data_IF_754152876549
#
_entry.id   IF_754152876549
#
_cell.length_a   1.000
_cell.length_b   1.000
_cell.length_c   1.000
_cell.angle_alpha   90.00
_cell.angle_beta   90.00
_cell.angle_gamma   90.00
#
_symmetry.space_group_name_H-M   'P 1'
#
loop_
_entity.id
_entity.type
_entity.pdbx_description
1 polymer ?
#
# COMPACT_ATOMS: atom_id res chain seq x y z
N UNK A 1 -2.04 -4.21 4.79
CA UNK A 1 -0.99 -3.27 5.35
C UNK A 1 0.15 -3.21 4.38
N UNK A 2 0.65 -1.98 4.50
CA UNK A 2 2.08 -1.95 3.52
C UNK A 2 3.63 -2.75 4.39
N UNK A 3 4.10 -3.25 2.86
CA UNK A 3 4.81 -4.14 3.35
C UNK A 3 5.79 -3.94 2.64
N UNK A 4 7.10 -4.05 3.15
CA UNK A 4 8.73 -3.94 2.44
C UNK A 4 8.83 -4.66 1.82
N UNK A 5 9.22 -4.31 0.53
CA UNK A 5 9.55 -5.31 -0.84
C UNK A 5 11.25 -5.24 -0.55
N UNK A 6 11.67 -4.05 -1.62
CA UNK A 6 13.31 -3.71 -1.91
C UNK A 6 13.90 -3.01 -0.70
N UNK A 7 14.92 -3.39 -0.26
CA UNK A 7 15.40 -1.92 0.73
C UNK A 7 17.03 -2.52 0.83
N UNK A 8 18.21 -1.50 1.36
CA UNK A 8 19.49 -1.14 1.82
C UNK A 8 19.65 -0.38 2.80
N UNK A 9 19.81 -0.99 3.43
CA UNK A 9 20.28 -0.17 5.16
C UNK A 9 20.99 -0.34 6.01
N UNK A 10 22.31 -0.70 5.45
CA UNK A 10 23.58 -0.82 6.10
C UNK A 10 24.51 -0.37 5.14
N UNK A 11 25.99 -0.13 5.82
CA UNK A 11 27.06 0.47 4.63
C UNK A 11 26.80 1.72 4.19
N UNK A 12 26.29 2.86 4.93
CA UNK A 12 26.21 4.48 5.39
C UNK A 12 27.65 4.94 5.22
N UNK A 13 28.56 4.77 4.12
CA UNK A 13 29.90 5.16 4.51
C UNK A 13 30.41 6.44 4.06
N UNK A 14 29.25 6.84 3.08
CA UNK A 14 29.28 8.42 2.45
C UNK A 14 28.29 9.50 1.92
N UNK A 15 28.47 10.30 1.52
CA UNK A 15 27.08 10.75 0.86
C UNK A 15 27.48 11.11 -0.28
N UNK A 16 26.15 11.82 -1.06
CA UNK A 16 26.02 12.73 -2.38
C UNK A 16 25.23 14.11 -2.09
N UNK A 17 25.41 14.83 -2.77
CA UNK A 17 24.71 15.72 -2.56
C UNK A 17 23.46 15.99 -3.49
N UNK A 18 22.36 16.29 -3.64
CA UNK A 18 21.18 16.62 -3.69
C UNK A 18 21.39 18.32 -4.35
N UNK A 19 21.21 18.77 -5.27
CA UNK A 19 21.01 19.85 -6.42
C UNK A 19 20.33 20.19 -7.35
N UNK A 20 19.78 21.44 -7.79
CA UNK A 20 18.98 21.28 -8.88
C UNK A 20 19.11 20.69 -9.90
N UNK A 21 20.59 20.39 -11.09
CA UNK A 21 21.37 20.25 -12.07
C UNK A 21 21.67 18.30 -11.46
N UNK A 22 22.14 18.16 -10.54
CA UNK A 22 22.70 17.17 -9.65
C UNK A 22 21.49 16.38 -8.82
N UNK A 23 21.21 15.02 -10.10
CA UNK A 23 20.26 14.46 -9.25
C UNK A 23 20.85 12.97 -9.23
N UNK A 24 20.55 12.21 -7.36
CA UNK A 24 20.96 10.67 -7.53
C UNK A 24 19.72 10.35 -7.35
N UNK A 25 20.16 8.38 -8.02
CA UNK A 25 19.11 7.83 -8.23
C UNK A 25 19.58 6.31 -7.94
N UNK A 26 18.56 5.80 -6.75
CA UNK A 26 18.97 4.46 -6.81
C UNK A 26 18.08 3.66 -7.70
N UNK A 27 18.43 2.89 -8.70
CA UNK A 27 17.83 1.77 -9.13
C UNK A 27 17.53 0.14 -8.31
N UNK A 28 16.18 -0.86 -8.54
CA UNK A 28 16.10 -1.91 -8.10
C UNK A 28 14.86 -2.44 -8.78
N UNK A 29 15.08 -3.35 -8.25
CA UNK A 29 14.08 -4.70 -8.98
C UNK A 29 13.62 -5.51 -8.33
N UNK A 30 12.11 -4.99 -8.19
CA UNK A 30 11.48 -5.97 -7.12
C UNK A 30 11.08 -7.25 -7.88
N UNK A 31 11.15 -8.01 -6.28
CA UNK A 31 11.08 -9.71 -6.07
C UNK A 31 9.77 -9.86 -6.23
N UNK A 32 8.93 -9.72 -6.28
CA UNK A 32 7.23 -9.50 -6.39
C UNK A 32 6.56 -8.55 -6.63
N UNK A 33 5.78 -8.59 -7.82
CA UNK A 33 4.73 -7.63 -8.47
C UNK A 33 3.83 -7.26 -6.89
N UNK A 34 3.82 -5.87 -7.36
CA UNK A 34 3.17 -4.81 -5.98
C UNK A 34 2.95 -3.66 -6.37
N UNK A 35 1.92 -2.71 -5.84
CA UNK A 35 1.74 -1.67 -5.41
C UNK A 35 2.53 -0.41 -4.54
N UNK A 36 3.78 0.17 -5.24
CA UNK A 36 4.51 1.31 -4.53
C UNK A 36 3.67 1.92 -4.08
N UNK A 37 3.57 2.75 -2.60
CA UNK A 37 3.04 3.91 -2.24
C UNK A 37 3.79 4.67 -1.14
N UNK A 38 5.38 3.69 -1.12
CA UNK A 38 6.26 5.14 -0.37
C UNK A 38 7.80 4.53 -0.46
N UNK A 39 8.13 5.96 -0.81
CA UNK A 39 9.79 5.32 -1.14
C UNK A 39 10.27 5.94 0.58
N UNK A 40 11.14 5.13 1.61
CA UNK A 40 11.87 5.81 2.33
C UNK A 40 13.67 5.87 2.14
N UNK A 41 14.45 7.13 2.06
CA UNK A 41 15.35 7.55 2.33
C UNK A 41 15.86 8.40 3.14
N UNK A 42 17.35 7.60 3.89
CA UNK A 42 18.59 8.71 4.43
C UNK A 42 19.00 9.82 3.84
N UNK A 43 18.47 10.79 4.93
CA UNK A 43 19.52 11.91 4.39
C UNK A 43 19.76 13.09 5.46
N UNK A 44 20.65 13.91 5.34
CA UNK A 44 20.66 15.55 6.36
C UNK A 44 20.77 16.37 5.24
N UNK A 45 20.92 17.72 6.49
CA UNK A 45 21.27 19.19 5.47
C UNK A 45 22.48 19.37 6.32
N UNK A 46 23.12 20.43 5.53
CA UNK A 46 24.30 20.85 6.37
C UNK A 46 24.92 21.71 5.74
N UNK A 47 25.75 22.36 6.17
CA UNK A 47 26.56 23.89 6.18
C UNK A 47 25.41 25.29 6.26
N UNK A 48 23.97 24.91 6.08
CA UNK A 48 23.36 25.62 6.31
C UNK A 48 21.32 25.13 6.33
N UNK A 49 20.84 26.33 6.51
CA UNK A 49 19.41 25.82 6.10
C UNK A 49 18.84 26.03 4.22
N UNK A 50 18.81 24.90 3.58
CA UNK A 50 18.30 24.73 2.64
C UNK A 50 17.24 25.19 2.35
N UNK A 51 16.56 26.27 1.26
CA UNK A 51 15.29 26.00 0.99
C UNK A 51 14.26 25.22 0.37
N UNK A 52 13.03 25.56 0.17
CA UNK A 52 12.47 24.80 -0.51
C UNK A 52 12.27 23.10 -0.34
N UNK A 53 12.15 22.43 -0.97
CA UNK A 53 11.96 20.81 -0.85
C UNK A 53 13.11 20.03 -1.65
N UNK A 54 13.07 18.81 -0.66
CA UNK A 54 13.74 17.70 -1.51
C UNK A 54 12.59 17.21 -2.07
N UNK A 55 12.66 16.49 -3.51
CA UNK A 55 11.75 16.19 -4.74
C UNK A 55 12.27 14.39 -5.05
N UNK A 56 11.40 13.54 -4.68
CA UNK A 56 11.73 12.03 -4.93
C UNK A 56 10.73 11.88 -6.19
N UNK A 57 10.67 10.84 -7.17
CA UNK A 57 10.20 10.19 -8.20
C UNK A 57 11.06 9.48 -8.44
N UNK A 58 9.42 8.38 -9.33
CA UNK A 58 10.02 7.28 -9.26
C UNK A 58 9.92 7.15 -10.79
N UNK A 59 10.44 6.28 -11.37
CA UNK A 59 10.83 6.20 -13.08
C UNK A 59 10.98 4.97 -13.06
N UNK A 60 10.47 4.40 -14.48
CA UNK A 60 10.76 3.13 -15.19
C UNK A 60 12.60 3.20 -15.34
N UNK A 61 13.25 2.23 -15.81
CA UNK A 61 14.26 2.27 -16.84
C UNK A 61 14.29 1.73 -17.58
N UNK A 62 15.63 1.65 -18.37
CA UNK A 62 16.42 1.44 -20.29
C UNK A 62 17.43 1.11 -19.62
N UNK A 63 18.35 -0.31 -20.18
CA UNK A 63 19.27 -0.70 -19.80
C UNK A 63 20.27 -0.16 -17.97
N UNK A 64 19.49 -0.61 -16.98
CA UNK A 64 19.71 0.44 -15.91
C UNK A 64 19.84 1.35 -15.37
N UNK A 65 19.25 2.52 -16.24
CA UNK A 65 19.16 3.89 -16.33
C UNK A 65 17.87 4.08 -16.10
N UNK A 66 17.86 5.10 -15.54
CA UNK A 66 16.28 6.06 -15.40
C UNK A 66 15.63 6.55 -16.57
N UNK A 67 15.01 6.26 -17.18
CA UNK A 67 14.02 7.16 -18.59
C UNK A 67 12.59 7.43 -18.45
N UNK A 68 12.22 7.69 -19.59
CA UNK A 68 10.56 8.31 -19.37
C UNK A 68 9.96 9.51 -17.95
N UNK A 69 8.64 9.49 -18.26
CA UNK A 69 8.40 10.00 -17.22
C UNK A 69 8.01 10.01 -15.75
N UNK A 70 7.91 10.70 -14.93
CA UNK A 70 7.54 10.18 -13.71
C UNK A 70 6.18 9.39 -13.45
N UNK A 71 6.91 7.79 -13.46
CA UNK A 71 5.95 7.56 -12.70
C UNK A 71 4.71 7.71 -11.15
N UNK A 72 5.27 8.32 -10.41
CA UNK A 72 4.79 9.17 -9.28
C UNK A 72 6.37 10.42 -8.65
N UNK A 73 5.45 10.80 -7.50
CA UNK A 73 5.86 12.21 -7.25
C UNK A 73 5.78 12.14 -5.58
N UNK A 74 7.03 12.23 -4.98
CA UNK A 74 6.51 12.76 -3.51
C UNK A 74 7.55 14.37 -2.88
N UNK A 75 7.38 14.80 -1.83
CA UNK A 75 8.28 16.03 -1.76
C UNK A 75 8.11 16.07 0.20
N UNK A 76 9.13 16.69 0.47
CA UNK A 76 9.22 17.24 1.86
C UNK A 76 10.59 18.57 1.99
N UNK A 77 9.81 19.48 2.99
CA UNK A 77 10.75 20.56 3.24
C UNK A 77 12.28 20.03 3.65
N UNK A 78 12.96 20.88 2.78
CA UNK A 78 14.49 20.41 3.22
C UNK A 78 14.74 21.16 4.72
N UNK A 79 14.19 22.21 4.60
CA UNK A 79 14.60 22.69 6.31
C UNK A 79 14.15 21.70 7.41
N UNK A 80 13.51 20.71 7.03
CA UNK A 80 12.83 20.34 7.75
C UNK A 80 14.22 18.65 8.65
N UNK A 81 15.32 18.61 7.65
CA UNK A 81 16.14 17.57 7.58
C UNK A 81 16.99 17.45 8.86
N UNK A 82 17.41 16.74 9.56
CA UNK A 82 18.00 16.72 10.98
C UNK A 82 19.51 17.20 9.94
N UNK A 83 20.24 17.73 11.44
CA UNK A 83 21.33 18.04 10.60
C UNK A 83 22.87 16.94 11.42
N UNK A 84 22.38 15.83 11.81
CA UNK A 84 23.29 14.96 12.14
C UNK A 84 23.80 14.12 11.61
N UNK A 85 24.87 14.29 10.82
CA UNK A 85 25.79 13.62 9.96
C UNK A 85 25.47 12.64 9.67
N UNK A 86 24.67 11.68 10.54
CA UNK A 86 24.32 9.78 10.77
C UNK A 86 23.42 10.12 9.94
N UNK A 87 22.39 10.62 9.51
CA UNK A 87 21.21 11.12 8.60
C UNK A 87 20.14 9.90 9.25
N UNK A 88 19.33 10.66 8.92
CA UNK A 88 17.68 10.22 9.39
C UNK A 88 16.74 9.70 8.21
N UNK A 89 15.99 8.50 8.71
CA UNK A 89 15.13 7.83 7.38
C UNK A 89 13.85 9.05 7.66
N UNK A 90 13.62 9.36 6.29
CA UNK A 90 12.59 9.94 5.93
C UNK A 90 11.27 9.23 4.95
N UNK A 91 10.35 9.26 5.02
CA UNK A 91 9.04 8.89 4.37
C UNK A 91 8.77 9.68 3.67
N UNK A 92 8.74 9.61 2.41
CA UNK A 92 7.97 10.03 0.94
C UNK A 92 6.55 9.35 0.24
N UNK A 93 5.53 9.89 0.76
CA UNK A 93 4.28 9.22 0.69
C UNK A 93 3.94 9.47 -0.68
N UNK A 94 4.11 8.56 -1.73
CA UNK A 94 3.82 9.01 -3.39
C UNK A 94 2.46 9.48 -3.49
N UNK A 95 2.35 10.73 -4.50
CA UNK A 95 1.23 10.85 -5.20
C UNK A 95 0.06 10.03 -5.37
N UNK A 96 0.31 9.25 -6.09
CA UNK A 96 0.00 7.54 -6.57
C UNK A 96 0.63 6.38 -6.39
N UNK A 97 -0.29 5.60 -6.08
CA UNK A 97 0.30 4.30 -5.69
C UNK A 97 0.74 3.79 -7.07
N UNK A 98 2.02 2.89 -7.48
CA UNK A 98 2.59 2.74 -8.62
C UNK A 98 3.12 1.27 -9.04
N UNK A 99 2.43 0.75 -9.63
CA UNK A 99 2.16 -0.82 -9.99
C UNK A 99 3.63 -1.49 -10.41
N UNK A 100 4.56 -2.28 -9.45
CA UNK A 100 5.42 -2.24 -9.75
C UNK A 100 5.73 -4.35 -10.62
N UNK A 101 6.19 -4.38 -11.40
CA UNK A 101 6.19 -5.71 -12.05
C UNK A 101 7.59 -6.32 -11.73
N UNK A 102 7.67 -7.92 -11.26
CA UNK A 102 8.08 -8.45 -10.59
C UNK A 102 9.50 -8.70 -11.66
N UNK A 103 11.04 -8.68 -11.69
CA UNK A 103 12.10 -8.72 -11.93
C UNK A 103 11.90 -7.36 -13.51
N UNK A 104 11.47 -6.31 -13.48
CA UNK A 104 11.40 -5.18 -14.19
C UNK A 104 12.16 -4.45 -13.15
N UNK A 105 13.08 -3.37 -13.67
CA UNK A 105 14.06 -2.34 -12.48
C UNK A 105 13.31 -1.39 -12.86
N UNK A 106 13.26 -0.37 -11.65
CA UNK A 106 12.79 0.95 -11.83
C UNK A 106 13.82 2.13 -11.17
N UNK A 107 13.58 3.19 -11.28
CA UNK A 107 14.62 3.83 -9.98
C UNK A 107 13.66 5.27 -8.71
N UNK A 108 14.38 5.00 -8.09
CA UNK A 108 14.10 6.10 -7.19
C UNK A 108 14.87 7.11 -7.36
N UNK A 109 14.68 7.88 -7.67
CA UNK A 109 15.36 9.96 -7.61
C UNK A 109 14.97 10.36 -6.90
N UNK A 110 16.16 11.23 -6.55
CA UNK A 110 16.20 12.06 -5.50
C UNK A 110 17.26 13.31 -5.66
N UNK A 111 16.52 14.63 -5.92
CA UNK A 111 17.08 16.06 -6.28
C UNK A 111 16.26 17.25 -4.89
N UNK A 112 17.07 18.45 -4.69
CA UNK A 112 16.70 19.51 -4.07
C UNK A 112 16.70 20.50 -5.23
N UNK A 113 15.88 21.31 -5.48
CA UNK A 113 16.00 22.29 -6.54
C UNK A 113 16.38 23.27 -6.30
N UNK A 114 16.28 23.85 -4.67
CA UNK A 114 16.81 25.05 -4.19
C UNK A 114 17.99 25.28 -3.09
N UNK A 115 18.62 23.70 -3.19
CA UNK A 115 19.44 23.47 -2.58
C UNK A 115 21.28 24.05 -2.95
N UNK A 116 21.74 24.68 -2.09
CA UNK A 116 22.81 25.65 -2.97
C UNK A 116 24.32 24.91 -1.77
N UNK A 117 25.58 25.34 -2.66
CA UNK A 117 26.67 24.84 -1.74
C UNK A 117 26.88 25.29 -0.54
N UNK A 118 26.43 26.42 0.30
CA UNK A 118 26.28 26.64 0.96
C UNK A 118 25.14 26.48 2.22
N UNK A 119 24.00 25.71 1.71
CA UNK A 119 23.03 25.20 2.14
C UNK A 119 22.56 23.71 1.28
N UNK A 120 22.94 22.52 2.14
CA UNK A 120 23.02 21.33 1.37
C UNK A 120 22.64 20.62 1.81
N UNK A 121 21.52 19.64 1.28
CA UNK A 121 21.26 18.33 0.78
C UNK A 121 21.88 17.52 0.36
N UNK A 122 21.94 16.53 1.40
CA UNK A 122 22.79 14.98 1.48
C UNK A 122 21.91 13.44 1.93
N UNK A 123 22.51 12.96 0.74
CA UNK A 123 21.49 11.49 0.34
C UNK A 123 23.02 10.82 0.95
N UNK A 124 22.64 9.56 1.93
CA UNK A 124 23.66 8.85 2.73
C UNK A 124 23.66 7.81 1.28
N UNK A 125 24.56 7.17 1.19
CA UNK A 125 25.47 6.35 0.11
C UNK A 125 26.55 5.33 0.57
N UNK A 126 26.42 4.15 0.29
CA UNK A 126 27.40 3.25 0.26
C UNK A 126 28.58 3.40 -1.16
N UNK A 127 29.72 3.80 -0.49
CA UNK A 127 30.95 3.43 -1.87
C UNK A 127 31.74 2.67 -1.64
N UNK A 128 31.80 2.00 -0.56
CA UNK A 128 32.72 0.28 0.12
C UNK A 128 32.08 -0.94 0.62
N UNK A 129 32.20 -1.66 -0.96
CA UNK A 129 31.63 -2.59 -0.54
C UNK A 129 30.06 -2.88 -0.57
N UNK A 130 29.17 -2.08 -1.00
CA UNK A 130 27.93 -1.72 -1.20
C UNK A 130 27.42 -3.57 -2.11
N UNK A 131 26.33 -3.61 -0.76
CA UNK A 131 25.94 -5.67 -1.59
C UNK A 131 24.42 -5.76 -2.31
N UNK A 132 23.65 -4.97 -2.18
CA UNK A 132 22.43 -4.62 -2.90
C UNK A 132 22.26 -4.94 -4.74
N UNK A 133 22.24 -5.87 -4.73
CA UNK A 133 22.02 -7.03 -5.76
C UNK A 133 20.77 -6.88 -7.08
N UNK A 134 19.93 -5.79 -6.81
CA UNK A 134 18.88 -5.39 -7.36
C UNK A 134 18.94 -4.52 -8.28
N UNK A 135 19.83 -3.53 -8.23
CA UNK A 135 20.40 -2.38 -8.90
C UNK A 135 21.20 -2.01 -8.00
N UNK A 136 21.96 -0.53 -8.67
CA UNK A 136 23.00 0.04 -8.40
C UNK A 136 22.53 1.64 -8.07
N UNK A 137 23.07 2.42 -7.50
CA UNK A 137 23.25 3.76 -7.50
C UNK A 137 23.86 4.65 -8.57
N UNK A 138 23.36 5.92 -9.07
CA UNK A 138 23.69 6.43 -9.75
C UNK A 138 23.52 8.07 -9.91
N UNK A 139 23.99 9.14 -10.60
CA UNK A 139 24.35 10.12 -10.53
C UNK A 139 23.97 10.78 -12.45
N UNK A 140 22.97 12.10 -12.36
CA UNK A 140 22.59 12.84 -13.05
C UNK A 140 22.90 14.55 -12.70
N UNK A 141 23.78 14.90 -13.78
CA UNK A 141 24.34 16.02 -13.84
C UNK A 141 23.69 17.33 -14.61
N UNK A 142 23.06 16.73 -15.74
CA UNK A 142 21.81 17.84 -16.26
C UNK A 142 20.34 17.14 -16.19
N UNK A 143 20.45 17.18 -14.64
CA UNK A 143 18.70 17.26 -13.90
C UNK A 143 17.70 16.41 -14.46
N UNK A 144 18.88 15.00 -14.78
CA UNK A 144 18.11 13.42 -15.05
C UNK A 144 17.52 13.16 -16.72
N UNK A 145 18.65 13.80 -17.32
CA UNK A 145 18.83 13.66 -18.85
C UNK A 145 19.46 12.74 -19.45
N UNK A 146 20.87 12.74 -18.83
CA UNK A 146 21.78 11.35 -18.36
C UNK A 146 22.15 11.18 -17.47
N UNK A 147 22.33 9.47 -17.24
CA UNK A 147 22.91 9.04 -15.96
C UNK A 147 23.99 8.28 -16.15
N UNK A 148 25.04 8.15 -15.03
CA UNK A 148 26.57 7.63 -14.64
C UNK A 148 25.95 6.77 -14.04
N UNK A 149 25.81 5.27 -13.94
CA UNK A 149 25.81 4.46 -12.83
C UNK A 149 26.82 4.00 -12.12
N UNK A 150 27.26 3.85 -11.10
CA UNK A 150 28.10 3.76 -10.45
C UNK A 150 27.90 1.89 -10.00
N UNK A 151 29.18 1.35 -10.67
CA UNK A 151 28.95 -0.14 -10.19
C UNK A 151 29.94 0.05 -8.97
N UNK A 152 28.96 -1.01 -7.90
CA UNK A 152 29.51 -1.13 -6.97
C UNK A 152 28.99 0.23 -5.71
N UNK A 153 28.55 0.68 -6.23
CA UNK A 153 28.13 1.58 -4.72
C UNK A 153 26.27 1.80 -4.81
N UNK A 154 25.69 1.85 -3.80
CA UNK A 154 24.14 2.42 -3.53
C UNK A 154 23.90 3.43 -2.38
N UNK A 155 22.76 4.09 -3.06
CA UNK A 155 22.07 4.65 -1.84
C UNK A 155 20.94 3.68 -0.69
N UNK A 156 20.98 4.60 0.39
CA UNK A 156 20.50 3.59 1.37
C UNK A 156 19.00 4.05 1.32
N UNK A 157 17.98 3.59 1.02
CA UNK A 157 16.92 3.09 0.33
C UNK A 157 15.62 2.14 1.47
N UNK A 158 14.59 2.10 1.67
CA UNK A 158 13.67 1.51 1.67
C UNK A 158 12.71 1.62 0.74
N UNK A 159 12.02 0.72 -0.07
CA UNK A 159 10.59 0.37 -0.49
C UNK A 159 9.70 -0.17 0.12
N UNK A 160 8.19 0.45 -0.02
CA UNK A 160 7.31 0.11 0.60
C UNK A 160 5.76 0.10 0.13
N UNK A 161 4.86 -1.07 -0.07
CA UNK A 161 4.19 -1.01 -0.64
C UNK A 161 2.67 -2.39 -0.37
N UNK A 162 1.68 -2.05 -1.01
CA UNK A 162 1.04 -3.39 -0.71
C UNK A 162 1.07 -4.06 -1.92
N UNK A 163 1.44 -5.46 -1.26
CA UNK A 163 1.15 -6.54 -2.06
C UNK A 163 -0.17 -7.15 -2.91
N UNK A 164 0.20 -7.49 -3.99
CA UNK A 164 -0.81 -7.42 -4.78
C UNK A 164 -1.30 -9.06 -4.38
N UNK A 165 -1.82 -9.54 -3.65
CA UNK A 165 -2.39 -10.93 -3.59
C UNK A 165 -2.93 -11.74 -4.80
N UNK A 166 -2.51 -13.04 -5.16
CA UNK A 166 -2.44 -13.37 -6.27
C UNK A 166 -3.80 -13.83 -7.27
N UNK A 167 -3.65 -14.28 -8.16
CA UNK A 167 -4.61 -14.59 -9.10
C UNK A 167 -6.27 -14.39 -8.53
N UNK A 168 -6.77 -15.17 -7.76
CA UNK A 168 -7.81 -15.48 -6.59
C UNK A 168 -6.90 -14.85 -4.98
N UNK A 169 -7.78 -14.29 -4.21
CA UNK A 169 -7.49 -14.04 -2.69
C UNK A 169 -8.51 -14.69 -2.54
N UNK A 170 -8.80 -15.84 -1.74
CA UNK A 170 -9.56 -16.60 -0.35
C UNK A 170 -9.70 -16.26 0.90
N UNK A 171 -10.40 -15.35 1.22
CA UNK A 171 -10.42 -15.37 2.98
C UNK A 171 -11.50 -15.80 3.62
N UNK A 172 -11.37 -16.46 4.51
CA UNK A 172 -12.83 -17.31 4.87
C UNK A 172 -12.32 -17.15 6.39
N UNK A 173 -13.70 -17.01 7.36
CA UNK A 173 -14.56 -16.42 8.97
C UNK A 173 -15.09 -17.72 8.86
N UNK A 174 -15.17 -18.14 10.19
CA UNK A 174 -15.94 -18.83 10.74
C UNK A 174 -16.38 -18.31 11.99
N UNK A 175 -17.95 -18.22 12.26
CA UNK A 175 -18.60 -18.19 14.02
C UNK A 175 -19.18 -19.19 14.33
N UNK A 176 -18.22 -20.47 15.10
CA UNK A 176 -19.34 -21.77 15.47
C UNK A 176 -20.07 -21.32 16.84
N UNK A 177 -20.41 -20.85 17.46
CA UNK A 177 -21.25 -20.48 18.19
C UNK A 177 -21.39 -19.15 19.06
N UNK A 178 -22.57 -18.55 19.38
CA UNK A 178 -22.83 -17.75 20.74
C UNK A 178 -23.97 -18.21 21.46
N UNK A 179 -23.46 -18.88 22.52
CA UNK A 179 -24.67 -18.94 23.35
C UNK A 179 -25.20 -17.92 24.36
N UNK A 180 -26.34 -17.90 23.54
CA UNK A 180 -27.39 -17.25 24.52
C UNK A 180 -27.27 -15.31 24.66
N UNK A 181 -27.29 -14.85 23.82
CA UNK A 181 -27.42 -13.25 24.29
C UNK A 181 -28.82 -12.83 24.76
N UNK A 182 -29.01 -11.87 25.85
CA UNK A 182 -30.98 -11.65 25.89
C UNK A 182 -31.10 -10.41 25.45
N UNK A 183 -30.28 -9.80 25.26
CA UNK A 183 -30.50 -8.48 23.67
C UNK A 183 -29.81 -8.29 22.44
N UNK A 184 -29.24 -7.39 21.76
CA UNK A 184 -28.31 -7.57 21.03
C UNK A 184 -26.92 -7.75 20.82
N UNK A 185 -27.00 -8.80 19.70
CA UNK A 185 -25.69 -9.46 19.48
C UNK A 185 -25.20 -8.63 18.45
N UNK A 186 -24.01 -7.70 18.15
CA UNK A 186 -23.38 -7.38 16.90
C UNK A 186 -22.07 -7.90 17.48
N UNK A 187 -21.70 -8.65 16.06
CA UNK A 187 -20.46 -8.73 15.49
C UNK A 187 -19.76 -8.05 14.25
N UNK A 188 -19.12 -7.46 14.47
CA UNK A 188 -18.14 -6.25 13.43
C UNK A 188 -17.07 -7.35 12.52
N UNK A 189 -16.84 -7.26 11.63
CA UNK A 189 -16.06 -7.31 10.81
C UNK A 189 -15.33 -6.14 9.88
N UNK A 190 -14.01 -5.87 9.77
CA UNK A 190 -13.71 -4.63 9.64
C UNK A 190 -12.10 -4.96 8.31
N UNK A 191 -12.42 -5.44 7.29
CA UNK A 191 -11.64 -6.10 5.84
C UNK A 191 -10.49 -5.26 5.29
N UNK A 192 -9.72 -5.14 4.83
CA UNK A 192 -8.80 -4.08 4.17
C UNK A 192 -7.71 -5.20 3.14
N UNK A 193 -8.26 -5.31 2.07
CA UNK A 193 -7.32 -6.39 0.97
C UNK A 193 -7.20 -5.91 -0.17
N UNK A 194 -6.44 -5.90 -1.09
CA UNK A 194 -6.07 -5.62 -2.34
C UNK A 194 -5.50 -6.98 -3.32
N UNK A 195 -6.44 -7.23 -4.26
CA UNK A 195 -5.62 -8.61 -5.40
C UNK A 195 -5.91 -8.01 -7.15
N UNK A 196 -4.91 -8.57 -7.52
CA UNK A 196 -4.63 -8.21 -8.96
C UNK A 196 -5.78 -8.92 -10.20
N UNK A 197 -6.72 -9.77 -9.09
CA UNK A 197 -7.54 -10.57 -10.58
C UNK A 197 -8.98 -10.47 -9.98
N UNK A 198 -8.81 -11.74 -8.64
CA UNK A 198 -10.04 -11.64 -7.99
C UNK A 198 -9.81 -11.89 -6.29
N UNK A 199 -10.98 -12.13 -6.26
CA UNK A 199 -11.40 -11.42 -4.23
C UNK A 199 -12.41 -12.69 -4.29
N UNK A 200 -11.80 -13.39 -3.33
CA UNK A 200 -13.03 -13.99 -2.49
C UNK A 200 -13.37 -13.89 -0.96
N UNK A 201 -14.42 -13.55 -0.29
CA UNK A 201 -14.45 -13.51 1.07
C UNK A 201 -15.71 -14.29 1.45
N UNK A 202 -15.43 -15.38 2.45
CA UNK A 202 -16.13 -16.24 3.10
C UNK A 202 -16.57 -16.20 4.39
N UNK A 203 -17.69 -16.11 4.72
CA UNK A 203 -18.19 -15.96 5.89
C UNK A 203 -19.11 -17.17 6.11
N UNK A 204 -18.97 -17.90 7.20
CA UNK A 204 -19.71 -18.95 7.84
C UNK A 204 -20.06 -18.61 9.57
N UNK A 205 -21.67 -18.30 9.03
CA UNK A 205 -21.68 -18.35 10.67
C UNK A 205 -23.21 -18.99 11.04
N UNK A 206 -22.52 -20.34 12.24
CA UNK A 206 -23.26 -21.38 12.14
C UNK A 206 -24.69 -21.61 13.39
N UNK A 207 -23.79 -20.82 14.21
CA UNK A 207 -25.28 -20.52 15.25
C UNK A 207 -25.37 -19.08 15.95
N UNK A 208 -26.17 -18.66 15.89
CA UNK A 208 -26.98 -17.39 16.50
C UNK A 208 -27.73 -17.78 17.56
N UNK A 209 -27.88 -17.88 19.07
CA UNK A 209 -28.71 -17.74 19.58
C UNK A 209 -28.71 -16.07 20.60
N UNK A 210 -30.16 -15.14 19.84
CA UNK A 210 -29.82 -13.96 20.69
C UNK A 210 -31.45 -13.81 20.08
N UNK A 211 -31.84 -12.72 21.39
CA UNK A 211 -33.39 -12.34 20.66
C UNK A 211 -33.20 -11.60 19.29
N UNK A 212 -32.29 -10.90 19.39
CA UNK A 212 -31.57 -9.65 17.96
C UNK A 212 -30.43 -9.74 18.11
N UNK A 213 -29.98 -9.74 16.32
CA UNK A 213 -27.98 -10.00 16.28
C UNK A 213 -28.27 -8.62 14.78
N UNK A 214 -27.11 -8.52 14.99
CA UNK A 214 -26.52 -6.91 14.01
C UNK A 214 -25.15 -7.77 13.83
N UNK A 215 -25.12 -8.03 12.27
CA UNK A 215 -23.67 -8.59 11.73
C UNK A 215 -23.51 -7.32 10.94
N UNK A 216 -21.94 -7.03 11.19
CA UNK A 216 -21.32 -5.85 10.21
C UNK A 216 -20.55 -6.29 9.48
N UNK A 217 -20.79 -6.43 8.23
CA UNK A 217 -19.53 -6.58 7.58
C UNK A 217 -19.13 -5.42 6.64
N UNK A 218 -17.73 -4.62 7.22
CA UNK A 218 -17.36 -3.57 6.41
C UNK A 218 -15.98 -4.30 5.77
N UNK A 219 -16.30 -3.98 4.41
CA UNK A 219 -14.76 -4.55 4.00
C UNK A 219 -14.45 -3.37 2.69
N UNK A 220 -13.23 -2.88 2.54
CA UNK A 220 -12.35 -2.00 1.61
C UNK A 220 -11.48 -3.24 0.77
N UNK A 221 -11.79 -3.36 -0.42
CA UNK A 221 -11.05 -4.07 -1.44
C UNK A 221 -10.92 -3.44 -2.74
N UNK A 222 -9.46 -3.57 -3.64
CA UNK A 222 -9.45 -3.10 -4.33
C UNK A 222 -8.70 -4.27 -5.65
N UNK A 223 -9.85 -4.56 -6.28
CA UNK A 223 -9.16 -5.82 -7.21
C UNK A 223 -9.72 -5.81 -8.72
N UNK A 224 -8.87 -6.42 -9.53
CA UNK A 224 -8.97 -6.13 -11.28
C UNK A 224 -9.50 -6.42 -11.83
N UNK A 225 -10.86 -7.33 -11.47
CA UNK A 225 -11.70 -8.07 -12.23
C UNK A 225 -12.96 -8.36 -11.58
N UNK A 226 -13.06 -9.19 -10.67
CA UNK A 226 -14.18 -9.80 -9.79
C UNK A 226 -13.89 -9.76 -8.62
N UNK A 227 -14.88 -9.21 -7.37
CA UNK A 227 -15.57 -9.79 -6.06
C UNK A 227 -16.54 -10.84 -6.10
N UNK A 228 -16.46 -11.63 -5.40
CA UNK A 228 -17.41 -12.43 -4.74
C UNK A 228 -17.59 -12.33 -3.08
N UNK A 229 -18.42 -12.31 -2.72
CA UNK A 229 -18.48 -12.25 -1.12
C UNK A 229 -19.64 -13.26 -0.77
N UNK A 230 -19.28 -14.26 -0.29
CA UNK A 230 -19.79 -15.31 0.39
C UNK A 230 -20.76 -15.31 1.40
N UNK A 231 -21.72 -15.33 2.01
CA UNK A 231 -22.14 -15.55 3.61
C UNK A 231 -23.05 -16.89 3.55
N UNK A 232 -22.51 -18.11 4.28
CA UNK A 232 -23.35 -19.16 4.66
C UNK A 232 -23.82 -18.71 6.57
N UNK A 233 -24.99 -18.66 6.38
CA UNK A 233 -25.73 -18.44 7.30
C UNK A 233 -26.87 -19.72 7.98
N UNK A 234 -26.35 -19.91 8.84
CA UNK A 234 -26.98 -21.03 9.70
C UNK A 234 -27.53 -20.42 11.16
N UNK A 235 -28.70 -20.09 11.09
CA UNK A 235 -29.41 -19.29 12.61
C UNK A 235 -30.52 -19.47 12.94
N UNK A 236 -31.03 -20.20 14.25
CA UNK A 236 -31.93 -20.49 14.72
C UNK A 236 -31.91 -19.02 15.58
N UNK A 237 -32.39 -17.90 14.94
CA UNK A 237 -33.09 -16.82 15.82
C UNK A 237 -34.51 -16.29 16.34
N UNK A 238 -34.64 -16.19 17.13
CA UNK A 238 -36.15 -15.70 17.43
C UNK A 238 -37.17 -14.45 17.87
N UNK A 239 -36.03 -13.78 17.48
CA UNK A 239 -36.93 -11.82 16.85
C UNK A 239 -35.99 -11.85 15.64
N UNK A 240 -34.49 -10.36 15.97
CA UNK A 240 -33.72 -10.01 14.76
C UNK A 240 -32.90 -10.86 14.29
N UNK A 241 -32.32 -10.68 13.15
CA UNK A 241 -31.04 -10.01 12.55
C UNK A 241 -31.36 -8.99 11.55
N UNK A 242 -30.03 -8.50 11.55
CA UNK A 242 -29.75 -7.12 10.41
C UNK A 242 -28.16 -7.76 9.67
N UNK A 243 -28.27 -7.72 8.46
CA UNK A 243 -26.81 -7.49 8.01
C UNK A 243 -26.40 -6.98 7.27
N UNK A 244 -25.73 -5.51 8.04
CA UNK A 244 -25.00 -4.70 7.11
C UNK A 244 -23.67 -4.58 6.52
N UNK A 245 -23.43 -4.29 5.16
CA UNK A 245 -22.49 -4.37 4.49
C UNK A 245 -22.03 -3.42 3.60
N UNK A 246 -21.17 -3.04 4.42
CA UNK A 246 -20.21 -1.25 3.91
C UNK A 246 -19.43 -2.08 3.22
N UNK A 247 -19.37 -1.95 1.50
CA UNK A 247 -18.52 -2.66 0.66
C UNK A 247 -17.73 -0.84 -0.23
N UNK A 248 -16.64 -0.62 0.25
CA UNK A 248 -16.15 0.33 -0.74
C UNK A 248 -15.22 0.11 -1.86
N UNK A 249 -15.22 -0.41 -2.59
CA UNK A 249 -14.36 -0.74 -3.20
C UNK A 249 -14.61 0.02 -5.29
N UNK A 250 -13.41 0.29 -6.10
CA UNK A 250 -13.57 -0.24 -7.56
C UNK A 250 -13.27 -1.36 -7.60
N UNK A 251 -14.01 -1.88 -8.78
CA UNK A 251 -14.27 -3.33 -9.35
C UNK A 251 -14.07 -3.01 -10.73
N UNK A 252 -13.09 -3.69 -11.44
CA UNK A 252 -13.31 -3.30 -13.19
C UNK A 252 -14.32 -4.56 -13.87
N UNK A 253 -14.64 -5.57 -13.65
CA UNK A 253 -15.80 -6.54 -14.42
C UNK A 253 -17.01 -6.61 -13.46
N UNK A 254 -16.91 -6.89 -12.42
CA UNK A 254 -17.98 -7.99 -11.49
C UNK A 254 -18.11 -7.82 -10.36
N UNK A 255 -19.16 -7.75 -9.66
CA UNK A 255 -19.63 -7.85 -8.30
C UNK A 255 -20.75 -8.85 -7.67
N UNK A 256 -20.10 -9.98 -7.21
CA UNK A 256 -21.55 -11.06 -6.89
C UNK A 256 -21.36 -11.29 -5.72
N UNK A 257 -22.40 -10.85 -4.91
CA UNK A 257 -23.26 -11.56 -3.55
C UNK A 257 -23.77 -12.75 -3.72
N UNK A 258 -23.34 -13.39 -2.99
CA UNK A 258 -23.87 -14.85 -2.83
C UNK A 258 -24.20 -15.04 -1.32
N UNK A 259 -26.09 -15.74 -1.17
CA UNK A 259 -26.17 -15.52 0.29
C UNK A 259 -27.26 -17.06 0.79
N UNK A 260 -26.12 -17.49 0.84
CA UNK A 260 -27.00 -19.28 1.60
C UNK A 260 -27.48 -18.65 3.05
N UNK A 261 -28.61 -18.88 3.34
CA UNK A 261 -28.92 -19.08 4.22
C UNK A 261 -30.37 -19.71 4.68
N UNK A 262 -30.33 -20.89 5.61
CA UNK A 262 -30.73 -21.67 5.89
C UNK A 262 -31.35 -21.95 7.46
N UNK A 263 -32.86 -21.99 7.94
CA UNK A 263 -33.61 -22.02 9.18
C UNK A 263 -34.27 -21.09 9.28
N UNK A 264 -34.82 -20.90 7.96
CA UNK A 264 -35.91 -19.35 8.15
C UNK A 264 -36.99 -20.02 8.77
N UNK A 265 -37.86 -19.60 8.95
CA UNK A 265 -39.13 -19.93 9.47
C UNK A 265 -40.40 -19.10 8.84
N UNK A 266 -40.05 -18.44 8.52
CA UNK A 266 -40.89 -16.86 7.77
C UNK A 266 -40.66 -16.58 6.05
N UNK A 267 -39.89 -15.56 6.14
CA UNK A 267 -39.37 -14.77 4.96
C UNK A 267 -38.59 -14.21 5.01
N UNK A 268 -37.78 -13.72 3.50
CA UNK A 268 -36.81 -12.66 3.64
C UNK A 268 -37.00 -11.19 2.67
N UNK A 269 -36.43 -10.69 3.22
CA UNK A 269 -36.93 -9.10 2.84
C UNK A 269 -35.65 -8.55 2.11
N UNK A 270 -35.35 -8.12 1.11
CA UNK A 270 -33.73 -7.56 0.39
C UNK A 270 -34.12 -6.04 0.24
N UNK A 271 -33.36 -5.10 0.77
CA UNK A 271 -33.09 -4.25 0.32
C UNK A 271 -31.79 -3.06 0.09
N UNK A 272 -31.71 -3.17 -1.72
CA UNK A 272 -31.03 -2.76 -2.35
C UNK A 272 -30.96 -0.85 -2.34
N UNK A 273 -29.68 -0.47 -1.60
CA UNK A 273 -29.48 1.08 -1.79
C UNK A 273 -28.28 1.59 -2.35
N UNK A 274 -28.51 1.78 -3.56
CA UNK A 274 -27.23 2.66 -4.24
C UNK A 274 -26.79 4.01 -3.91
N UNK A 275 -26.20 4.07 -2.47
CA UNK A 275 -25.20 4.85 -2.64
C UNK A 275 -24.65 4.21 -1.30
N UNK A 276 -22.95 4.54 -1.32
CA UNK A 276 -22.02 4.27 -0.19
C UNK A 276 -21.85 3.42 0.71
N UNK A 277 -23.00 2.51 0.89
CA UNK A 277 -23.26 1.22 1.57
C UNK A 277 -24.51 0.32 1.19
N UNK A 278 -24.19 -0.90 1.59
CA UNK A 278 -25.37 -2.05 1.14
C UNK A 278 -26.10 -1.90 2.48
N UNK A 279 -26.93 -2.27 3.21
CA UNK A 279 -27.59 -2.66 4.07
C UNK A 279 -28.45 -3.74 4.35
N UNK A 280 -28.42 -4.53 4.71
CA UNK A 280 -29.49 -5.69 4.62
C UNK A 280 -30.25 -5.34 6.41
N UNK A 281 -31.23 -5.29 6.01
CA UNK A 281 -32.14 -5.39 7.66
C UNK A 281 -33.07 -6.36 7.56
N UNK A 282 -32.93 -6.81 8.62
CA UNK A 282 -34.15 -8.06 8.92
C UNK A 282 -34.51 -7.45 10.18
N UNK A 283 -36.11 -7.05 9.97
CA UNK A 283 -37.13 -6.45 11.40
C UNK A 283 -38.54 -7.78 11.84
N UNK A 284 -38.49 -7.60 12.50
CA UNK A 284 -39.40 -8.85 13.27
C UNK A 284 -40.91 -7.38 14.53
N UNK A 285 -41.95 -8.25 14.05
CA UNK A 285 -43.22 -7.90 14.78
C UNK A 285 -43.36 -8.90 15.74
#
# INVERSE_FOLDING_TARGET
MATRFEYYIFGDTHFRNLYPATWQCQTFTPTATHNLTSAIIKLYRYLGVPEGNVEVRIRATEDGKPTGPDLASSSRVASSLTTGTAGAWYTFTLSVAVRLEAGQTYAIIAYAPEARSDAQVRMKYDAIGAEYSGGEGGTSTNSGDTWSMASGGDFLFEEWGNQLVSKTLQVKWNVLAITQVSDTLQVKWNVLTSAAKSIEYRWGVLALVSQSAQLIFSVRALTGDSLQVVFNILTPVSHSVQFVFNILTPVNKAVRFVFNVSGITKYVELHLRRRKSLSLTLKWR
#
